data_IF_761672390745
#
_entry.id   IF_761672390745
#
_cell.length_a   1.000
_cell.length_b   1.000
_cell.length_c   1.000
_cell.angle_alpha   90.00
_cell.angle_beta   90.00
_cell.angle_gamma   90.00
#
_symmetry.space_group_name_H-M   'P 1'
#
loop_
_entity.id
_entity.type
_entity.pdbx_description
1 polymer ?
#
# COMPACT_ATOMS: atom_id res chain seq x y z
N UNK A 1 3.74 0.09 4.65
CA UNK A 1 3.15 0.11 3.08
C UNK A 1 1.75 -0.62 3.19
N UNK A 2 1.09 -1.08 4.60
CA UNK A 2 0.15 -1.97 4.55
C UNK A 2 -0.66 -3.03 3.03
N UNK A 3 0.50 -3.81 2.89
CA UNK A 3 0.74 -4.67 1.96
C UNK A 3 -0.66 -5.87 2.46
N UNK A 4 -1.55 -6.83 1.82
CA UNK A 4 -1.64 -8.11 1.99
C UNK A 4 -0.83 -8.98 2.83
N UNK A 5 -1.66 -9.56 3.89
CA UNK A 5 -2.65 -9.25 4.57
C UNK A 5 -3.05 -8.57 5.89
N UNK A 6 -1.95 -7.51 6.01
CA UNK A 6 -2.17 -6.45 6.94
C UNK A 6 -2.45 -5.11 6.39
N UNK A 7 -3.38 -5.11 5.77
CA UNK A 7 -4.21 -3.94 4.83
C UNK A 7 -4.87 -3.30 5.59
N UNK A 8 -5.62 -3.99 6.34
CA UNK A 8 -6.75 -3.41 7.77
C UNK A 8 -6.66 -2.22 7.80
N UNK A 9 -5.54 -1.86 8.54
CA UNK A 9 -5.48 -0.62 9.56
C UNK A 9 -5.27 0.46 8.98
N UNK A 10 -5.23 0.41 7.12
CA UNK A 10 -4.63 1.83 6.06
C UNK A 10 -6.54 1.72 6.48
N UNK A 11 -7.06 1.41 5.99
CA UNK A 11 -8.86 1.89 5.84
C UNK A 11 -8.96 2.86 7.47
N UNK A 12 -8.85 1.84 8.69
CA UNK A 12 -9.16 2.29 10.13
C UNK A 12 -8.44 4.18 10.48
N UNK A 13 -7.27 4.21 9.15
CA UNK A 13 -6.62 5.65 10.19
C UNK A 13 -7.44 6.27 9.17
N UNK A 14 -8.15 6.37 8.90
CA UNK A 14 -9.45 7.67 8.25
C UNK A 14 -9.69 8.03 9.77
N UNK A 15 -10.35 7.55 10.61
CA UNK A 15 -10.40 7.76 11.53
C UNK A 15 -10.37 9.28 12.44
N UNK A 16 -9.42 9.73 11.99
CA UNK A 16 -8.11 10.57 12.19
C UNK A 16 -8.52 11.88 11.29
N UNK A 17 -8.50 13.27 12.06
CA UNK A 17 -8.20 14.56 11.23
C UNK A 17 -7.69 14.41 10.05
N UNK A 18 -8.25 14.89 8.90
CA UNK A 18 -7.76 15.09 7.34
C UNK A 18 -6.25 15.17 7.25
N UNK A 19 -5.72 16.09 8.33
CA UNK A 19 -4.35 16.13 7.65
C UNK A 19 -3.41 15.29 8.05
N UNK A 20 -3.79 14.43 9.05
CA UNK A 20 -3.45 13.38 9.46
C UNK A 20 -3.01 12.35 8.69
N UNK A 21 -4.75 11.93 8.19
CA UNK A 21 -5.15 10.83 7.66
C UNK A 21 -3.48 10.91 6.18
N UNK A 22 -3.36 12.58 5.53
CA UNK A 22 -2.79 13.04 4.52
C UNK A 22 -1.46 12.88 4.60
N UNK A 23 -1.23 13.10 5.80
CA UNK A 23 0.73 12.85 6.01
C UNK A 23 0.78 10.97 6.03
N UNK A 24 0.36 10.61 6.84
CA UNK A 24 0.22 9.09 6.70
C UNK A 24 0.08 8.40 5.64
N UNK A 25 -0.84 8.74 4.93
CA UNK A 25 -1.11 8.06 3.50
C UNK A 25 -0.50 8.20 2.17
N UNK A 26 0.36 10.12 2.23
CA UNK A 26 0.74 10.25 1.10
C UNK A 26 2.20 10.25 1.73
N UNK A 27 2.87 10.92 2.54
CA UNK A 27 4.23 11.23 2.81
C UNK A 27 5.30 10.58 3.23
N UNK A 28 4.53 9.75 4.50
CA UNK A 28 5.67 9.28 5.56
C UNK A 28 5.37 7.19 6.06
N UNK A 29 4.79 7.34 6.37
CA UNK A 29 4.14 5.78 6.84
C UNK A 29 4.02 4.90 5.46
N UNK A 30 3.52 4.96 4.42
CA UNK A 30 3.27 3.87 3.85
C UNK A 30 4.65 3.92 2.32
N UNK A 31 5.69 5.17 2.36
CA UNK A 31 6.49 5.24 1.32
C UNK A 31 7.66 4.65 2.18
N UNK A 32 7.85 4.57 3.24
CA UNK A 32 9.10 3.87 4.00
C UNK A 32 9.06 2.49 3.72
N UNK A 33 7.92 1.47 3.46
CA UNK A 33 7.77 0.30 2.74
C UNK A 33 8.38 0.23 1.38
N UNK A 34 8.04 0.87 0.55
CA UNK A 34 8.87 1.03 -0.68
C UNK A 34 10.06 1.84 -0.63
N UNK A 35 10.29 2.31 0.09
CA UNK A 35 12.07 2.85 0.53
C UNK A 35 13.00 1.46 0.97
N UNK A 36 12.72 0.55 1.84
CA UNK A 36 13.34 -0.55 2.36
C UNK A 36 13.25 -1.60 0.93
N UNK A 37 12.23 -2.10 0.32
CA UNK A 37 12.51 -2.54 -1.04
C UNK A 37 13.77 -2.10 -1.79
N UNK A 38 13.75 -0.74 -2.42
CA UNK A 38 14.47 -0.20 -3.20
C UNK A 38 15.83 -0.09 -2.41
N UNK A 39 16.21 -0.11 -1.24
CA UNK A 39 17.29 -0.22 -0.39
C UNK A 39 18.13 -1.50 0.18
N UNK A 40 16.87 -2.58 0.23
CA UNK A 40 17.76 -3.99 -0.05
C UNK A 40 17.66 -4.83 -1.31
N UNK A 41 17.37 -4.10 -2.46
CA UNK A 41 17.87 -4.44 -4.09
C UNK A 41 18.79 -5.06 -4.69
N UNK A 42 19.89 -5.16 -3.69
CA UNK A 42 21.37 -5.94 -3.51
C UNK A 42 20.91 -7.34 -3.51
N UNK A 43 20.09 -7.17 -2.04
CA UNK A 43 19.52 -8.79 -1.33
C UNK A 43 18.70 -9.59 -2.35
N UNK A 44 17.54 -8.70 -2.90
CA UNK A 44 16.54 -9.17 -3.93
C UNK A 44 17.25 -9.84 -5.34
N UNK A 45 18.17 -8.94 -6.05
CA UNK A 45 19.14 -9.40 -6.87
C UNK A 45 19.81 -11.20 -6.76
N UNK A 46 20.04 -11.18 -5.09
CA UNK A 46 20.44 -12.58 -5.21
C UNK A 46 19.78 -13.41 -5.06
N UNK A 47 18.02 -13.22 -4.47
CA UNK A 47 16.94 -14.09 -4.32
C UNK A 47 15.95 -14.04 -5.81
N UNK A 48 16.08 -14.18 -7.04
CA UNK A 48 14.98 -13.80 -7.57
C UNK A 48 13.25 -14.11 -7.13
N UNK A 49 13.38 -15.30 -7.12
CA UNK A 49 12.12 -15.92 -6.42
C UNK A 49 11.42 -14.91 -5.35
N UNK A 50 11.80 -14.02 -4.35
CA UNK A 50 11.23 -13.29 -3.47
C UNK A 50 11.03 -12.07 -4.35
N UNK A 51 12.00 -11.14 -5.20
CA UNK A 51 11.83 -10.64 -5.72
C UNK A 51 10.42 -10.54 -6.73
N UNK A 52 10.19 -11.86 -7.64
CA UNK A 52 8.88 -12.24 -8.28
C UNK A 52 7.65 -12.17 -7.10
N UNK A 53 7.32 -12.36 -5.95
CA UNK A 53 6.62 -13.08 -4.86
C UNK A 53 6.21 -11.44 -4.72
N UNK A 54 7.33 -10.46 -4.40
CA UNK A 54 7.18 -8.95 -4.33
C UNK A 54 6.23 -8.29 -5.43
N UNK A 55 6.47 -8.48 -6.49
CA UNK A 55 5.87 -7.96 -7.71
C UNK A 55 4.63 -8.73 -7.58
N UNK A 56 4.87 -9.78 -7.59
CA UNK A 56 2.97 -10.51 -7.90
C UNK A 56 2.42 -10.02 -6.28
N UNK A 57 2.73 -9.78 -4.97
CA UNK A 57 1.82 -9.30 -4.27
C UNK A 57 1.61 -7.65 -4.07
N UNK A 58 2.23 -7.31 -4.89
CA UNK A 58 2.45 -5.49 -5.52
C UNK A 58 1.07 -5.93 -6.42
N UNK A 59 0.88 -6.16 -7.32
CA UNK A 59 -0.19 -6.50 -8.28
C UNK A 59 -1.48 -6.92 -8.28
N UNK A 60 -1.30 -7.98 -7.04
CA UNK A 60 -2.51 -8.29 -6.78
C UNK A 60 -3.38 -7.29 -5.39
N UNK A 61 -2.56 -6.72 -4.50
CA UNK A 61 -2.61 -5.46 -3.96
C UNK A 61 -3.50 -4.43 -4.80
N UNK A 62 -2.84 -4.24 -5.61
CA UNK A 62 -3.41 -2.79 -6.43
C UNK A 62 -4.52 -3.02 -6.77
N UNK A 63 -4.87 -4.47 -7.36
CA UNK A 63 -6.42 -4.75 -7.53
C UNK A 63 -7.44 -4.51 -6.94
N UNK A 64 -6.83 -5.14 -5.68
CA UNK A 64 -7.87 -5.71 -4.51
C UNK A 64 -7.98 -4.09 -3.71
N UNK A 65 -7.21 -3.36 -3.69
CA UNK A 65 -7.20 -1.47 -2.85
C UNK A 65 -8.37 -1.19 -4.62
N UNK A 66 -8.42 -1.34 -5.46
CA UNK A 66 -8.80 -0.78 -6.61
C UNK A 66 -10.74 -1.18 -6.61
N UNK A 67 -10.69 -2.45 -6.37
CA UNK A 67 -12.05 -3.14 -6.12
C UNK A 67 -12.63 -3.12 -5.10
N UNK A 68 -11.89 -2.69 -3.93
CA UNK A 68 -12.62 -2.38 -2.66
C UNK A 68 -13.38 -0.51 -2.55
N UNK A 69 -11.87 0.51 -3.54
CA UNK A 69 -12.54 1.46 -3.60
C UNK A 69 -13.94 1.57 -4.24
N UNK A 70 -14.27 1.03 -5.09
CA UNK A 70 -15.24 0.89 -5.56
C UNK A 70 -16.57 0.85 -5.37
N UNK A 71 -16.70 -0.20 -3.85
CA UNK A 71 -17.97 -0.25 -3.14
C UNK A 71 -18.13 0.42 -2.07
N UNK A 72 -17.25 0.97 -1.72
CA UNK A 72 -17.24 1.70 -0.23
C UNK A 72 -18.09 2.97 -0.56
N UNK A 73 -18.50 3.59 0.77
CA UNK A 73 -19.81 4.92 0.46
C UNK A 73 -18.75 6.03 1.21
N UNK A 74 -18.01 5.84 2.02
CA UNK A 74 -17.14 6.63 2.55
C UNK A 74 -16.00 7.24 1.74
N UNK A 75 -15.95 8.60 1.54
CA UNK A 75 -14.87 9.55 0.64
C UNK A 75 -13.89 8.83 1.10
N UNK A 76 -13.35 9.13 2.46
CA UNK A 76 -11.80 8.82 3.13
C UNK A 76 -11.30 7.97 3.05
N UNK A 77 -12.77 6.43 3.44
CA UNK A 77 -12.16 4.82 3.12
C UNK A 77 -11.76 4.84 1.64
N UNK A 78 -12.86 5.34 0.60
CA UNK A 78 -12.30 5.22 -0.95
C UNK A 78 -10.87 5.69 -1.35
N UNK A 79 -10.65 6.77 -0.32
CA UNK A 79 -8.82 7.43 -0.71
C UNK A 79 -8.09 6.63 -0.08
N UNK A 80 -8.83 6.09 1.18
CA UNK A 80 -7.26 5.22 1.63
C UNK A 80 -7.43 3.76 0.94
N UNK A 81 -8.22 2.52 0.29
CA UNK A 81 -8.39 2.12 -0.56
C UNK A 81 -7.61 2.18 -2.09
N UNK A 82 -7.94 3.71 -2.62
CA UNK A 82 -7.20 4.19 -3.67
C UNK A 82 -5.53 4.12 -3.64
N UNK A 83 -4.86 4.80 -1.96
CA UNK A 83 -3.48 4.74 -1.87
C UNK A 83 -3.39 3.29 -1.76
N UNK A 84 -3.99 2.48 -1.51
CA UNK A 84 -3.28 0.93 -1.10
C UNK A 84 -3.55 0.34 -2.12
N UNK A 85 -4.00 0.61 -2.74
CA UNK A 85 -3.85 0.36 -4.93
C UNK A 85 -2.49 0.97 -5.25
N UNK A 86 -2.16 2.16 -5.18
CA UNK A 86 -1.15 2.97 -5.22
C UNK A 86 0.38 1.56 -4.72
N UNK A 87 0.21 2.10 -3.78
CA UNK A 87 1.15 0.95 -3.30
C UNK A 87 1.71 -0.24 -3.76
N UNK A 88 0.34 -0.96 -4.41
CA UNK A 88 0.72 -1.91 -4.72
C UNK A 88 1.36 -2.00 -6.17
N UNK A 89 1.02 -1.08 -7.46
CA UNK A 89 1.40 -0.41 -8.27
C UNK A 89 3.39 -0.35 -7.96
N UNK A 90 3.42 0.16 -6.88
CA UNK A 90 4.98 0.83 -6.55
C UNK A 90 5.90 -0.56 -5.50
N UNK A 91 4.91 -1.60 -5.51
CA UNK A 91 5.69 -2.68 -5.22
C UNK A 91 5.90 -3.74 -6.51
#
# INVERSE_FOLDING_TARGET
SAQFPFHTWLADAMEGPTPVSALIHAASMVTAGVYLVVRAHPLYQMIPDVGFFIASLGAFVAFFGASMALVNKDLKRIIAYSTLSQLGYMF
#
